data_IF_389839780685
#
_entry.id   IF_389839780685
#
_cell.length_a   1.000
_cell.length_b   1.000
_cell.length_c   1.000
_cell.angle_alpha   90.00
_cell.angle_beta   90.00
_cell.angle_gamma   90.00
#
_symmetry.space_group_name_H-M   'P 1'
#
loop_
_entity.id
_entity.type
_entity.pdbx_description
1 polymer ?
#
# COMPACT_ATOMS: atom_id res chain seq x y z
N UNK A 1 -55.98 86.67 23.82
CA UNK A 1 -54.72 86.73 24.98
C UNK A 1 -54.83 85.81 25.24
N UNK A 2 -53.43 84.99 25.44
CA UNK A 2 -52.26 85.21 24.87
C UNK A 2 -51.30 83.76 25.17
N UNK A 3 -50.44 83.90 24.00
CA UNK A 3 -49.32 83.20 24.41
C UNK A 3 -48.67 81.65 24.17
N UNK A 4 -47.77 81.64 23.45
CA UNK A 4 -46.61 80.24 23.08
C UNK A 4 -45.78 80.24 24.34
N UNK A 5 -45.58 78.63 24.44
CA UNK A 5 -44.37 78.23 24.94
C UNK A 5 -44.41 76.96 24.66
N UNK A 6 -43.30 76.61 24.47
CA UNK A 6 -42.65 75.23 23.94
C UNK A 6 -41.87 74.79 25.28
N UNK A 7 -42.12 73.48 25.82
CA UNK A 7 -40.89 72.68 26.10
C UNK A 7 -40.96 71.34 26.16
N UNK A 8 -39.47 70.61 25.88
CA UNK A 8 -39.11 68.89 25.45
C UNK A 8 -39.41 68.34 26.61
N UNK A 9 -39.96 67.22 26.41
CA UNK A 9 -39.08 66.48 27.87
C UNK A 9 -39.27 65.17 26.56
N UNK A 10 -37.36 64.62 26.46
CA UNK A 10 -37.26 63.07 26.15
C UNK A 10 -37.42 62.39 27.87
N UNK A 11 -37.94 60.99 27.50
CA UNK A 11 -37.15 59.83 28.12
C UNK A 11 -37.75 58.64 28.29
N UNK A 12 -37.17 57.67 27.96
CA UNK A 12 -37.26 55.90 28.19
C UNK A 12 -38.52 55.50 27.54
N UNK A 13 -38.51 54.82 26.75
CA UNK A 13 -39.22 53.09 26.57
C UNK A 13 -38.25 51.68 27.12
N UNK A 14 -39.04 51.50 28.36
CA UNK A 14 -39.33 50.57 28.33
C UNK A 14 -39.19 49.50 27.68
N UNK A 15 -38.02 48.60 27.55
CA UNK A 15 -37.81 47.11 26.81
C UNK A 15 -38.24 45.96 27.61
N UNK A 16 -39.52 45.69 27.75
CA UNK A 16 -39.93 44.51 28.15
C UNK A 16 -39.05 43.38 27.46
N UNK A 17 -38.24 42.83 27.96
CA UNK A 17 -37.35 41.38 27.43
C UNK A 17 -38.46 39.72 27.79
N UNK A 18 -39.21 39.35 26.74
CA UNK A 18 -39.85 37.80 26.63
C UNK A 18 -38.71 36.86 27.00
N UNK A 19 -38.57 36.12 28.28
CA UNK A 19 -37.22 35.40 28.19
C UNK A 19 -38.00 34.02 27.61
N UNK A 20 -37.64 33.65 25.90
CA UNK A 20 -38.25 32.22 25.52
C UNK A 20 -37.15 31.49 25.59
N UNK A 21 -37.37 31.13 26.92
CA UNK A 21 -36.92 30.18 27.32
C UNK A 21 -36.44 28.27 26.81
N UNK A 22 -35.56 28.48 25.94
CA UNK A 22 -35.62 27.27 25.21
C UNK A 22 -34.90 26.08 25.77
N UNK A 23 -36.19 25.12 25.81
CA UNK A 23 -35.73 23.95 26.91
C UNK A 23 -34.66 22.87 25.62
N UNK A 24 -33.02 23.30 26.58
CA UNK A 24 -32.57 22.31 25.63
C UNK A 24 -32.25 21.14 26.54
N UNK A 25 -33.32 19.99 25.62
CA UNK A 25 -32.71 18.47 25.79
C UNK A 25 -32.71 17.93 24.51
N UNK A 26 -31.08 17.39 24.76
CA UNK A 26 -29.80 17.11 24.27
C UNK A 26 -28.97 16.69 24.87
N UNK A 27 -28.65 15.83 25.53
CA UNK A 27 -27.70 15.56 26.30
C UNK A 27 -26.28 15.12 25.48
N UNK A 28 -26.06 15.72 25.03
CA UNK A 28 -24.54 15.84 23.76
C UNK A 28 -23.48 15.34 25.49
N UNK A 29 -23.10 14.06 24.87
CA UNK A 29 -21.60 14.18 25.62
C UNK A 29 -20.36 15.17 25.11
N UNK A 30 -20.02 15.67 26.64
CA UNK A 30 -18.88 16.33 25.99
C UNK A 30 -18.03 15.79 25.85
N UNK A 31 -17.52 16.67 24.58
CA UNK A 31 -16.06 15.79 23.51
C UNK A 31 -14.94 16.25 24.68
N UNK A 32 -13.96 14.72 24.95
CA UNK A 32 -12.83 15.14 25.96
C UNK A 32 -11.94 15.88 24.97
N UNK A 33 -10.90 16.20 25.66
CA UNK A 33 -9.43 16.92 25.53
C UNK A 33 -8.69 16.29 24.38
N UNK A 34 -8.35 14.67 24.59
CA UNK A 34 -7.91 13.93 23.67
C UNK A 34 -8.54 14.41 22.26
N UNK A 35 -9.85 13.45 22.08
CA UNK A 35 -10.67 13.90 20.68
C UNK A 35 -10.30 15.67 19.71
N UNK A 36 -10.65 16.64 21.15
CA UNK A 36 -10.40 18.29 21.06
C UNK A 36 -8.85 18.45 20.44
N UNK A 37 -7.96 17.77 21.52
CA UNK A 37 -6.22 18.00 20.60
C UNK A 37 -6.18 17.08 18.82
N UNK A 38 -7.11 16.17 18.81
CA UNK A 38 -6.91 15.09 17.97
C UNK A 38 -7.79 16.20 16.53
N UNK A 39 -8.73 16.87 16.90
CA UNK A 39 -9.74 17.85 15.78
C UNK A 39 -8.84 18.91 15.77
N UNK A 40 -7.76 19.31 16.33
CA UNK A 40 -7.01 20.28 16.32
C UNK A 40 -5.45 19.81 15.38
N UNK A 41 -5.42 18.76 14.80
CA UNK A 41 -4.43 18.32 14.61
C UNK A 41 -4.57 17.20 13.04
N UNK A 42 -5.78 16.80 13.00
CA UNK A 42 -5.59 15.57 12.64
C UNK A 42 -5.80 16.09 10.57
N UNK A 43 -5.84 17.13 10.49
CA UNK A 43 -5.31 18.34 9.33
C UNK A 43 -4.59 19.00 9.28
N UNK A 44 -3.36 19.41 8.65
CA UNK A 44 -2.26 20.21 8.84
C UNK A 44 -3.09 22.01 8.21
N UNK A 45 -2.67 22.92 8.63
CA UNK A 45 -3.30 24.23 8.07
C UNK A 45 -3.11 24.19 6.82
N UNK A 46 -4.07 24.78 5.72
CA UNK A 46 -3.54 24.48 4.31
C UNK A 46 -4.02 22.99 3.43
N UNK A 47 -4.18 21.92 4.55
CA UNK A 47 -4.56 20.78 3.41
C UNK A 47 -5.82 20.85 3.15
N UNK A 48 -5.80 20.04 2.05
CA UNK A 48 -7.40 19.29 1.42
C UNK A 48 -7.27 18.22 1.37
N UNK A 49 -7.69 17.14 2.27
CA UNK A 49 -7.63 15.84 1.88
C UNK A 49 -8.90 15.58 1.88
N UNK A 50 -9.24 14.13 0.43
CA UNK A 50 -10.00 13.41 0.24
C UNK A 50 -10.58 12.33 1.64
N UNK A 51 -11.47 12.24 2.50
CA UNK A 51 -12.02 11.47 3.11
C UNK A 51 -13.15 10.26 2.31
N UNK A 52 -12.63 9.59 2.38
CA UNK A 52 -13.56 8.53 1.10
C UNK A 52 -14.42 7.39 2.15
N UNK A 53 -14.30 7.44 3.59
CA UNK A 53 -15.15 7.04 4.68
C UNK A 53 -15.11 8.52 5.59
N UNK A 54 -15.92 8.23 6.29
CA UNK A 54 -16.78 9.01 7.50
C UNK A 54 -15.52 8.93 8.62
N UNK A 55 -14.68 9.25 9.58
CA UNK A 55 -13.59 9.15 10.48
C UNK A 55 -13.90 8.25 11.10
N UNK A 56 -15.60 9.14 11.98
CA UNK A 56 -15.57 8.08 12.87
C UNK A 56 -16.32 6.50 12.78
N UNK A 57 -16.50 6.34 11.79
CA UNK A 57 -17.48 4.86 10.81
C UNK A 57 -16.12 4.40 10.66
N UNK A 58 -14.76 4.58 10.25
CA UNK A 58 -13.85 3.80 10.05
C UNK A 58 -13.47 3.57 11.49
N UNK A 59 -13.20 4.24 12.23
CA UNK A 59 -12.75 3.72 13.48
C UNK A 59 -13.86 3.33 14.49
N UNK A 60 -15.04 2.93 14.69
CA UNK A 60 -15.82 2.23 14.82
C UNK A 60 -15.28 0.80 13.90
N UNK A 61 -14.92 0.64 13.07
CA UNK A 61 -15.02 -0.50 12.12
C UNK A 61 -13.68 -1.30 12.45
N UNK A 62 -12.37 -0.50 13.06
CA UNK A 62 -10.97 -0.74 12.47
C UNK A 62 -10.21 -0.74 13.65
N UNK A 63 -10.36 0.63 14.66
CA UNK A 63 -8.79 0.66 15.97
C UNK A 63 -10.29 0.95 17.08
N UNK A 64 -11.71 0.63 17.02
CA UNK A 64 -12.66 1.67 18.05
C UNK A 64 -12.30 0.92 19.80
N UNK A 65 -11.69 -0.59 19.77
CA UNK A 65 -11.18 -1.06 21.32
C UNK A 65 -9.81 -0.45 22.11
N UNK A 66 -9.42 0.20 20.96
CA UNK A 66 -7.83 0.85 21.35
C UNK A 66 -7.62 2.18 21.61
N UNK A 67 -9.19 2.70 21.35
CA UNK A 67 -9.04 4.09 21.76
C UNK A 67 -9.73 4.59 22.67
N UNK A 68 -8.96 5.23 23.61
CA UNK A 68 -9.60 5.35 24.86
C UNK A 68 -10.03 6.82 25.48
N UNK A 69 -10.38 7.34 24.41
CA UNK A 69 -11.06 9.14 24.60
C UNK A 69 -12.62 8.16 24.30
N UNK A 70 -13.80 9.59 24.70
CA UNK A 70 -14.49 9.51 23.85
C UNK A 70 -15.60 9.79 22.59
N UNK A 71 -14.51 9.39 21.54
CA UNK A 71 -14.29 9.56 19.87
C UNK A 71 -15.63 9.62 19.52
N UNK A 72 -16.71 8.72 20.07
CA UNK A 72 -18.08 8.03 19.62
C UNK A 72 -18.99 9.84 19.61
N UNK A 73 -18.96 10.28 20.39
CA UNK A 73 -19.45 12.13 21.03
C UNK A 73 -19.34 12.63 19.17
N UNK A 74 -18.28 12.92 18.49
CA UNK A 74 -17.97 13.40 17.64
C UNK A 74 -19.36 13.15 16.87
N UNK A 75 -19.81 14.62 15.42
CA UNK A 75 -21.08 14.17 14.92
C UNK A 75 -20.04 13.28 13.64
N UNK A 76 -20.99 12.82 12.63
CA UNK A 76 -20.77 11.98 11.50
C UNK A 76 -20.51 13.21 10.60
N UNK A 77 -19.70 13.52 9.96
CA UNK A 77 -19.76 14.33 8.64
C UNK A 77 -20.14 13.88 7.53
N UNK A 78 -21.06 15.00 6.72
CA UNK A 78 -21.69 14.69 5.60
C UNK A 78 -22.64 13.41 5.23
N UNK A 79 -22.74 12.81 6.52
CA UNK A 79 -24.29 11.41 7.09
C UNK A 79 -23.67 10.58 6.15
N UNK A 80 -22.12 10.36 6.74
CA UNK A 80 -20.98 9.00 6.11
C UNK A 80 -20.91 8.72 4.74
N UNK A 81 -20.54 9.78 4.01
CA UNK A 81 -20.65 9.85 2.60
C UNK A 81 -19.02 10.47 2.44
N UNK A 82 -18.91 9.89 1.45
CA UNK A 82 -17.72 10.50 0.65
C UNK A 82 -17.36 12.19 0.61
N UNK A 83 -16.56 12.66 1.59
CA UNK A 83 -16.01 14.04 1.40
C UNK A 83 -14.76 14.71 1.44
N UNK A 84 -14.64 15.61 0.72
CA UNK A 84 -13.48 16.84 0.52
C UNK A 84 -13.67 17.53 2.12
N UNK A 85 -12.29 17.60 2.61
CA UNK A 85 -12.31 18.50 4.24
C UNK A 85 -11.49 19.40 3.82
N UNK A 86 -11.29 20.94 4.25
CA UNK A 86 -10.34 21.99 3.83
C UNK A 86 -10.43 22.30 4.88
N UNK A 87 -8.65 22.82 5.83
CA UNK A 87 -8.19 23.31 6.54
C UNK A 87 -7.96 24.86 6.68
N UNK A 88 -8.10 25.21 7.27
CA UNK A 88 -7.19 26.78 7.02
C UNK A 88 -7.90 28.01 7.89
N UNK A 89 -6.58 28.39 8.11
CA UNK A 89 -6.28 29.50 9.24
C UNK A 89 -6.78 31.22 8.39
N UNK A 90 -6.77 30.92 7.62
CA UNK A 90 -7.28 32.14 6.34
C UNK A 90 -8.32 32.14 5.56
N UNK A 91 -9.04 30.97 4.96
CA UNK A 91 -10.29 31.09 4.29
C UNK A 91 -11.07 31.19 5.87
N UNK A 92 -12.36 31.47 5.62
CA UNK A 92 -13.56 31.27 6.69
C UNK A 92 -14.43 29.91 6.08
N UNK A 93 -14.13 29.16 7.00
CA UNK A 93 -15.28 27.55 6.86
C UNK A 93 -16.29 27.81 6.19
N UNK A 94 -16.92 26.74 4.95
CA UNK A 94 -18.09 26.70 3.95
C UNK A 94 -18.99 26.63 4.97
N UNK A 95 -18.97 26.03 5.99
CA UNK A 95 -20.22 26.01 7.20
C UNK A 95 -20.85 24.48 6.72
N UNK A 96 -20.31 23.68 6.21
CA UNK A 96 -20.69 22.22 5.53
C UNK A 96 -20.31 21.42 6.42
N UNK A 97 -19.66 21.33 7.57
CA UNK A 97 -19.24 20.81 8.25
C UNK A 97 -20.34 20.48 9.16
N UNK A 98 -20.04 19.69 10.13
CA UNK A 98 -20.93 19.99 11.68
C UNK A 98 -20.33 20.98 12.70
N UNK A 99 -20.95 21.31 13.58
CA UNK A 99 -20.20 22.48 14.22
C UNK A 99 -19.13 22.46 14.83
N UNK A 100 -18.58 21.54 15.09
CA UNK A 100 -17.58 21.17 15.91
C UNK A 100 -16.25 21.16 15.32
N UNK A 101 -16.27 20.78 14.02
CA UNK A 101 -15.27 20.85 12.74
C UNK A 101 -14.94 22.07 11.96
N UNK A 102 -16.20 22.72 11.79
CA UNK A 102 -16.35 24.40 12.01
C UNK A 102 -16.07 25.04 12.64
N UNK A 103 -15.85 24.96 13.84
CA UNK A 103 -15.27 25.38 14.96
C UNK A 103 -13.72 26.01 14.93
N UNK A 104 -13.25 24.46 14.57
CA UNK A 104 -11.63 23.94 14.35
C UNK A 104 -11.53 24.69 12.99
N UNK A 105 -12.22 25.76 11.97
CA UNK A 105 -11.81 26.18 11.13
C UNK A 105 -11.52 25.58 9.54
N UNK A 106 -12.04 23.54 10.12
CA UNK A 106 -12.62 23.25 8.74
C UNK A 106 -14.04 23.19 7.66
N UNK A 107 -13.65 23.28 6.16
CA UNK A 107 -14.96 23.19 5.40
C UNK A 107 -15.11 22.32 5.24
N UNK A 108 -16.33 21.31 4.89
CA UNK A 108 -16.60 20.42 3.84
C UNK A 108 -17.79 20.28 2.83
N UNK A 109 -16.84 19.17 2.28
CA UNK A 109 -17.44 19.31 0.69
C UNK A 109 -18.02 17.88 0.84
N UNK A 110 -19.58 17.58 0.38
CA UNK A 110 -20.08 16.38 0.65
C UNK A 110 -20.28 15.76 -0.87
N UNK A 111 -19.35 14.39 -1.13
CA UNK A 111 -19.70 13.70 -2.23
C UNK A 111 -20.85 13.25 -2.53
N UNK A 112 -21.69 13.52 -3.11
CA UNK A 112 -23.19 12.95 -3.68
C UNK A 112 -23.69 11.88 -4.57
N UNK A 113 -24.28 10.58 -4.20
CA UNK A 113 -24.37 9.51 -5.07
C UNK A 113 -23.19 7.98 -4.69
N UNK A 114 -22.59 8.31 -3.87
CA UNK A 114 -21.88 7.05 -3.71
C UNK A 114 -22.41 6.42 -2.37
N UNK A 115 -23.22 6.43 -1.73
CA UNK A 115 -24.15 5.86 -1.08
C UNK A 115 -24.89 4.34 -1.57
N UNK A 116 -25.46 4.62 -2.81
CA UNK A 116 -26.26 3.68 -3.69
C UNK A 116 -25.39 3.47 -4.81
N UNK A 117 -24.14 3.30 -4.32
CA UNK A 117 -23.30 2.40 -5.96
C UNK A 117 -22.27 1.51 -4.83
N UNK A 118 -21.96 0.37 -5.76
CA UNK A 118 -20.90 -0.54 -5.52
C UNK A 118 -19.83 -0.10 -6.40
N UNK A 119 -20.01 1.14 -7.50
CA UNK A 119 -18.52 1.48 -8.27
C UNK A 119 -18.33 2.93 -7.39
N UNK A 120 -16.63 2.56 -6.72
CA UNK A 120 -16.48 3.84 -6.03
C UNK A 120 -15.85 4.91 -7.54
N UNK A 121 -15.79 5.93 -7.97
CA UNK A 121 -15.08 6.61 -8.69
C UNK A 121 -14.52 7.96 -8.23
N UNK A 122 -13.34 7.96 -8.38
CA UNK A 122 -12.69 9.66 -7.79
C UNK A 122 -12.23 9.93 -8.33
N UNK A 123 -12.30 11.16 -9.72
CA UNK A 123 -11.59 11.84 -10.39
C UNK A 123 -10.81 13.21 -9.28
N UNK A 124 -9.63 13.32 -9.36
CA UNK A 124 -8.83 14.07 -8.33
C UNK A 124 -7.52 14.92 -9.40
N UNK A 125 -7.07 15.86 -8.72
CA UNK A 125 -5.97 17.07 -9.38
C UNK A 125 -5.42 17.69 -7.85
N UNK A 126 -3.79 17.95 -8.34
CA UNK A 126 -3.61 18.44 -7.58
C UNK A 126 -4.08 19.62 -7.24
N UNK A 127 -3.93 20.25 -5.80
CA UNK A 127 -4.73 21.33 -5.47
C UNK A 127 -3.90 22.53 -5.04
N UNK A 128 -3.80 23.43 -6.30
CA UNK A 128 -2.79 24.77 -6.24
C UNK A 128 -3.34 25.72 -5.39
N UNK A 129 -4.41 26.21 -5.00
CA UNK A 129 -4.83 27.21 -4.91
C UNK A 129 -5.57 27.41 -3.38
N UNK A 130 -5.75 27.43 -2.41
CA UNK A 130 -6.85 27.59 -1.37
C UNK A 130 -7.94 28.41 -1.50
N UNK A 131 -9.00 27.99 -2.25
CA UNK A 131 -10.19 28.82 -2.72
C UNK A 131 -11.40 28.43 -1.82
N UNK A 132 -12.41 28.83 -1.87
CA UNK A 132 -13.69 28.08 -0.98
C UNK A 132 -14.12 27.18 -1.89
N UNK A 133 -14.82 26.73 -1.00
CA UNK A 133 -15.23 25.23 -1.61
C UNK A 133 -17.06 25.22 -1.54
N UNK A 134 -17.21 24.56 -2.30
CA UNK A 134 -18.67 24.26 -2.54
C UNK A 134 -19.52 22.94 -1.69
N UNK A 135 -20.81 23.13 -0.52
CA UNK A 135 -21.15 22.44 0.10
C UNK A 135 -21.07 21.38 -0.39
N UNK A 136 -21.56 20.93 -1.34
CA UNK A 136 -21.49 19.47 -2.02
C UNK A 136 -20.75 19.59 -3.70
N UNK A 137 -20.69 18.28 -4.03
CA UNK A 137 -20.40 18.24 -5.52
C UNK A 137 -21.07 16.34 -5.80
N UNK A 138 -21.45 16.76 -7.18
CA UNK A 138 -21.62 15.35 -7.60
C UNK A 138 -20.94 14.11 -7.71
N UNK A 139 -21.34 13.29 -8.34
CA UNK A 139 -20.45 11.53 -8.29
C UNK A 139 -19.72 12.12 -9.20
N UNK A 140 -18.63 11.45 -9.08
CA UNK A 140 -17.46 12.30 -10.71
C UNK A 140 -17.14 13.37 -10.58
N UNK A 141 -17.05 13.58 -10.10
CA UNK A 141 -16.74 15.35 -9.91
C UNK A 141 -15.63 15.36 -9.57
N UNK A 142 -14.17 16.10 -10.33
CA UNK A 142 -12.87 16.23 -10.17
C UNK A 142 -12.81 17.11 -8.81
N UNK A 143 -12.08 16.53 -8.36
CA UNK A 143 -11.41 16.83 -6.58
C UNK A 143 -10.42 17.58 -6.80
N UNK A 144 -9.87 18.68 -6.13
CA UNK A 144 -8.84 19.49 -5.77
C UNK A 144 -8.32 18.72 -4.54
N UNK A 145 -7.26 17.71 -4.68
CA UNK A 145 -6.43 17.48 -3.07
C UNK A 145 -5.04 17.50 -3.07
N UNK A 146 -4.43 17.67 -1.69
CA UNK A 146 -3.13 17.60 -1.56
C UNK A 146 -3.26 16.29 -0.26
N UNK A 147 -4.14 15.48 -0.46
CA UNK A 147 -3.77 14.25 0.46
C UNK A 147 -5.34 13.25 0.45
N UNK A 148 -4.73 12.28 0.65
CA UNK A 148 -6.16 11.22 0.39
C UNK A 148 -5.61 10.50 2.11
N UNK A 149 -6.67 10.05 2.31
CA UNK A 149 -6.86 9.40 3.81
C UNK A 149 -7.04 7.85 3.27
N UNK A 150 -6.35 6.71 3.55
CA UNK A 150 -6.82 5.31 3.59
C UNK A 150 -7.92 5.39 3.47
N UNK A 151 -8.36 3.91 2.06
CA UNK A 151 -9.69 4.13 2.04
C UNK A 151 -10.21 2.63 2.97
N UNK A 152 -11.02 3.03 3.56
CA UNK A 152 -11.98 1.83 4.39
C UNK A 152 -13.31 0.76 3.58
N UNK A 153 -12.92 0.00 2.58
CA UNK A 153 -14.07 0.12 1.88
C UNK A 153 -15.13 -0.65 2.28
N UNK A 154 -16.19 -0.46 2.09
CA UNK A 154 -17.28 -0.92 2.87
C UNK A 154 -17.29 -2.29 2.19
N UNK A 155 -18.24 -3.00 3.00
CA UNK A 155 -18.27 -4.39 2.38
C UNK A 155 -19.22 -4.45 1.16
N UNK A 156 -20.16 -3.95 0.79
CA UNK A 156 -20.67 -3.97 -0.74
C UNK A 156 -19.97 -3.53 -1.39
N UNK A 157 -18.78 -2.27 -1.53
CA UNK A 157 -18.50 -1.91 -2.71
C UNK A 157 -17.06 -3.03 -3.01
N UNK A 158 -17.88 -3.19 -4.92
CA UNK A 158 -17.64 -4.69 -5.49
C UNK A 158 -16.27 -3.52 -6.65
N UNK A 159 -15.82 -2.18 -6.70
CA UNK A 159 -14.79 -1.57 -7.16
C UNK A 159 -14.84 -0.20 -6.70
N UNK A 160 -13.62 -0.22 -7.04
CA UNK A 160 -12.83 1.55 -5.84
C UNK A 160 -11.87 1.56 -7.77
N UNK A 161 -11.90 3.28 -8.21
CA UNK A 161 -11.15 3.42 -9.06
C UNK A 161 -11.04 5.17 -8.50
N UNK A 162 -9.29 5.49 -8.99
CA UNK A 162 -9.24 6.77 -8.57
C UNK A 162 -8.64 7.30 -9.61
N UNK A 163 -8.57 8.02 -10.68
CA UNK A 163 -8.57 8.92 -11.86
C UNK A 163 -7.73 10.13 -11.69
N UNK A 164 -6.28 10.33 -12.04
CA UNK A 164 -5.97 11.93 -11.92
C UNK A 164 -5.75 12.15 -13.49
N UNK A 165 -6.87 13.44 -12.62
CA UNK A 165 -6.50 14.66 -13.78
C UNK A 165 -5.81 15.61 -14.09
N UNK A 166 -5.25 15.12 -15.71
CA UNK A 166 -4.17 16.36 -15.80
C UNK A 166 -3.18 15.33 -17.00
N UNK A 167 -2.27 16.28 -17.10
CA UNK A 167 -0.97 15.60 -17.86
C UNK A 167 -0.04 15.05 -17.56
N UNK A 168 -0.10 15.08 -15.87
CA UNK A 168 1.13 14.61 -15.43
C UNK A 168 0.69 13.76 -14.45
N UNK A 169 1.01 12.83 -14.29
CA UNK A 169 0.94 11.64 -12.88
C UNK A 169 0.74 12.07 -11.37
N UNK A 170 -0.13 12.08 -10.62
CA UNK A 170 -0.60 12.70 -9.20
C UNK A 170 0.45 11.88 -8.17
N UNK A 171 1.21 12.74 -7.66
CA UNK A 171 1.81 11.67 -6.56
C UNK A 171 0.44 11.83 -5.54
N UNK A 172 0.10 10.53 -5.19
CA UNK A 172 -0.60 10.53 -3.93
C UNK A 172 0.08 10.49 -2.35
N UNK A 173 -0.48 11.42 -1.80
CA UNK A 173 -0.24 11.30 -0.60
C UNK A 173 -1.36 11.08 0.51
N UNK A 174 -0.67 9.46 0.80
CA UNK A 174 -1.79 9.02 1.23
C UNK A 174 -1.15 9.12 3.13
N UNK A 175 -2.67 9.07 3.86
CA UNK A 175 -2.62 9.08 5.06
C UNK A 175 -3.48 8.43 5.62
N UNK A 176 -3.06 7.70 7.02
CA UNK A 176 -3.33 6.94 7.56
C UNK A 176 -4.96 7.05 8.26
N UNK A 177 -5.89 6.78 8.49
CA UNK A 177 -7.36 6.89 9.11
C UNK A 177 -7.01 6.98 10.70
N UNK A 178 -5.83 6.59 11.08
CA UNK A 178 -5.82 7.18 13.06
C UNK A 178 -5.02 8.42 12.63
N UNK A 179 -4.72 8.99 11.63
CA UNK A 179 -3.98 10.18 11.96
C UNK A 179 -3.98 11.45 12.71
N UNK A 180 -3.33 11.36 13.29
CA UNK A 180 -3.07 12.70 14.55
C UNK A 180 -3.63 11.64 15.95
N UNK A 181 -3.71 10.76 15.79
CA UNK A 181 -4.02 9.78 17.07
C UNK A 181 -2.72 9.80 17.92
N UNK A 182 -2.31 9.86 19.35
CA UNK A 182 -1.39 9.68 19.68
C UNK A 182 -0.68 8.30 19.97
N UNK A 183 -0.31 7.40 19.83
CA UNK A 183 0.27 6.10 20.06
C UNK A 183 -0.35 4.76 19.16
N UNK A 184 -0.88 5.49 17.51
CA UNK A 184 -1.06 4.56 16.58
C UNK A 184 0.32 4.63 15.36
N UNK A 185 0.12 3.63 14.96
CA UNK A 185 1.40 3.68 14.13
C UNK A 185 0.75 4.09 12.74
N UNK A 186 1.44 5.22 12.48
CA UNK A 186 0.57 5.63 11.18
C UNK A 186 1.42 5.63 10.06
N UNK A 187 2.63 4.86 10.10
CA UNK A 187 3.83 4.74 9.16
C UNK A 187 3.63 3.61 8.14
N UNK A 188 3.76 4.07 6.90
CA UNK A 188 3.24 3.35 5.87
C UNK A 188 1.76 2.96 5.05
N UNK A 189 1.21 3.95 4.90
CA UNK A 189 -0.24 3.79 5.26
C UNK A 189 -0.50 2.74 3.88
N UNK A 190 -1.40 1.81 4.08
CA UNK A 190 -2.49 1.55 2.46
C UNK A 190 -2.94 2.41 1.94
N UNK A 191 -3.19 2.20 0.71
CA UNK A 191 -3.94 3.25 0.28
C UNK A 191 -5.25 2.46 0.34
N UNK A 192 -5.55 1.20 0.40
CA UNK A 192 -7.17 1.01 0.38
C UNK A 192 -7.05 -0.61 1.18
N UNK A 193 -7.76 -0.45 2.08
CA UNK A 193 -8.05 -1.51 3.47
C UNK A 193 -9.35 -2.27 2.81
N UNK A 194 -9.70 -3.44 3.93
CA UNK A 194 -10.93 -3.94 3.34
C UNK A 194 -11.16 -5.22 4.89
N UNK A 195 -12.53 -5.08 5.41
CA UNK A 195 -12.64 -6.20 5.71
C UNK A 195 -12.53 -7.62 5.70
N UNK A 196 -13.55 -8.46 6.54
CA UNK A 196 -12.90 -9.69 6.17
C UNK A 196 -14.46 -10.62 5.19
N UNK A 197 -15.41 -9.72 4.96
CA UNK A 197 -16.42 -9.82 4.45
C UNK A 197 -16.58 -9.02 3.06
N UNK A 198 -15.13 -8.21 2.56
CA UNK A 198 -15.42 -7.56 1.42
C UNK A 198 -16.14 -8.27 -0.07
N UNK A 199 -16.61 -7.24 -0.82
CA UNK A 199 -17.01 -7.93 -1.94
C UNK A 199 -16.20 -7.14 -3.07
N UNK A 200 -15.09 -6.33 -3.09
CA UNK A 200 -14.29 -5.54 -3.65
C UNK A 200 -13.51 -6.49 -4.46
N UNK A 201 -13.19 -6.33 -5.82
CA UNK A 201 -13.40 -7.27 -7.25
C UNK A 201 -12.64 -6.59 -7.93
N UNK A 202 -12.63 -5.45 -7.87
CA UNK A 202 -11.80 -4.38 -8.63
C UNK A 202 -11.14 -3.22 -8.26
N UNK A 203 -9.91 -3.18 -8.58
CA UNK A 203 -9.34 -1.64 -8.21
C UNK A 203 -8.70 -0.88 -9.59
N UNK A 204 -8.72 0.00 -10.03
CA UNK A 204 -8.17 0.99 -11.09
C UNK A 204 -7.83 2.07 -10.50
N UNK A 205 -6.62 2.38 -10.42
CA UNK A 205 -5.78 3.45 -10.40
C UNK A 205 -5.28 4.09 -12.09
N UNK A 206 -5.31 5.35 -12.31
CA UNK A 206 -5.01 5.96 -13.75
C UNK A 206 -4.27 7.00 -13.36
N UNK A 207 -3.54 7.68 -14.60
CA UNK A 207 -2.66 8.77 -13.66
C UNK A 207 -2.28 8.97 -12.16
N UNK A 208 -1.64 8.24 -11.47
CA UNK A 208 -1.17 8.48 -10.32
C UNK A 208 0.18 7.91 -9.95
N UNK A 209 0.69 8.78 -9.56
CA UNK A 209 2.20 8.35 -9.54
C UNK A 209 2.00 7.12 -8.32
N UNK A 210 2.98 6.18 -8.62
CA UNK A 210 3.22 4.77 -8.00
C UNK A 210 4.31 4.29 -7.53
N UNK A 211 5.55 5.41 -8.50
CA UNK A 211 6.80 4.93 -8.27
C UNK A 211 7.77 4.75 -7.33
N UNK A 212 7.36 5.14 -6.32
CA UNK A 212 8.01 4.97 -4.71
C UNK A 212 6.81 4.08 -3.56
N UNK A 213 5.61 4.09 -3.93
CA UNK A 213 4.27 3.53 -3.27
C UNK A 213 4.74 2.14 -3.20
N UNK A 214 4.80 1.82 -3.93
CA UNK A 214 4.82 -0.17 -4.30
C UNK A 214 6.33 -0.40 -4.03
N UNK A 215 7.22 -0.02 -2.93
CA UNK A 215 8.47 -0.16 -3.17
C UNK A 215 8.81 -0.87 -1.52
N UNK A 216 7.77 0.28 -0.84
CA UNK A 216 7.69 0.07 1.02
C UNK A 216 6.09 -1.05 1.70
N UNK A 217 5.72 -1.32 0.74
CA UNK A 217 4.81 -1.98 1.41
C UNK A 217 4.03 -3.34 0.42
N UNK A 218 3.77 -4.36 1.30
CA UNK A 218 2.88 -6.02 0.55
C UNK A 218 1.36 -5.49 0.26
N UNK A 219 0.89 -4.49 1.87
CA UNK A 219 -0.34 -4.29 1.85
C UNK A 219 -1.15 -2.65 1.18
N UNK A 220 -0.57 -2.30 0.11
CA UNK A 220 -0.82 -1.09 -0.43
C UNK A 220 -2.25 -1.19 -0.63
N UNK A 221 -2.73 -2.48 -1.54
CA UNK A 221 -3.74 -2.61 -1.79
C UNK A 221 -3.90 -4.15 -2.03
N UNK A 222 -5.33 -4.49 -1.64
CA UNK A 222 -5.99 -5.56 -0.99
C UNK A 222 -5.26 -6.63 -2.09
N UNK A 223 -5.37 -8.10 -1.53
CA UNK A 223 -4.83 -8.89 -2.41
C UNK A 223 -5.52 -10.33 -2.84
N UNK A 224 -7.31 -9.47 -2.25
CA UNK A 224 -7.87 -10.67 -2.67
C UNK A 224 -8.62 -10.27 -3.99
N UNK A 225 -8.06 -9.18 -4.79
CA UNK A 225 -8.66 -9.47 -6.30
C UNK A 225 -8.91 -9.85 -6.94
N UNK A 226 -9.94 -9.37 -8.12
CA UNK A 226 -9.91 -10.13 -9.23
C UNK A 226 -8.91 -9.54 -10.22
N UNK A 227 -9.45 -7.82 -10.45
CA UNK A 227 -8.78 -7.04 -11.75
C UNK A 227 -8.20 -5.63 -10.91
N UNK A 228 -6.78 -5.71 -11.32
CA UNK A 228 -5.97 -4.49 -11.26
C UNK A 228 -5.35 -3.93 -12.27
N UNK A 229 -5.69 -2.67 -12.30
CA UNK A 229 -5.64 -1.87 -13.34
C UNK A 229 -4.71 -0.93 -12.96
N UNK A 230 -3.40 -0.33 -13.58
CA UNK A 230 -2.56 0.20 -12.74
C UNK A 230 -2.17 1.22 -14.28
N UNK A 231 -2.82 2.55 -14.88
CA UNK A 231 -2.03 2.67 -16.57
C UNK A 231 -1.50 4.32 -15.91
N UNK A 232 -0.57 4.56 -16.77
CA UNK A 232 0.06 5.86 -16.69
C UNK A 232 0.62 6.01 -14.89
N UNK A 233 1.04 4.89 -14.73
CA UNK A 233 0.93 5.02 -13.13
C UNK A 233 2.55 5.60 -12.66
N UNK A 234 3.57 5.56 -13.43
CA UNK A 234 5.07 5.88 -13.81
C UNK A 234 5.81 4.80 -13.30
N UNK A 235 5.35 3.29 -13.18
CA UNK A 235 5.73 2.04 -12.63
C UNK A 235 6.98 2.00 -13.49
N UNK A 236 8.30 1.99 -13.03
CA UNK A 236 9.07 1.42 -13.86
C UNK A 236 9.99 0.11 -13.52
N UNK A 237 9.76 -0.16 -12.40
CA UNK A 237 10.02 -1.64 -12.17
C UNK A 237 8.38 -2.24 -11.20
N UNK A 238 8.19 -3.48 -11.55
CA UNK A 238 7.53 -4.08 -10.33
C UNK A 238 8.37 -4.91 -9.33
N UNK A 239 8.05 -4.42 -7.92
CA UNK A 239 8.79 -5.60 -6.54
C UNK A 239 8.17 -6.32 -7.12
N UNK A 240 9.18 -7.77 -6.58
CA UNK A 240 8.09 -9.09 -6.26
C UNK A 240 7.33 -8.88 -5.02
N UNK A 241 8.08 -7.92 -4.31
CA UNK A 241 7.20 -7.96 -2.82
C UNK A 241 5.28 -7.32 -3.69
N UNK A 242 5.42 -6.09 -4.35
CA UNK A 242 4.07 -5.82 -4.72
C UNK A 242 3.34 -6.88 -5.21
N UNK A 243 3.60 -7.61 -6.05
CA UNK A 243 2.55 -8.63 -7.01
C UNK A 243 2.88 -9.95 -6.32
N UNK A 244 3.57 -10.03 -4.62
CA UNK A 244 3.10 -11.41 -4.24
C UNK A 244 2.26 -11.28 -3.20
N UNK A 245 1.41 -12.57 -3.53
CA UNK A 245 0.41 -13.14 -2.70
C UNK A 245 -1.53 -13.01 -3.44
N UNK A 246 -1.19 -12.47 -4.73
CA UNK A 246 -2.44 -12.38 -5.23
C UNK A 246 -3.23 -14.01 -5.36
N UNK A 247 -4.16 -13.96 -4.54
CA UNK A 247 -4.80 -15.50 -4.89
C UNK A 247 -5.63 -15.49 -6.29
N UNK A 248 -6.56 -14.30 -6.09
CA UNK A 248 -7.62 -14.75 -6.78
C UNK A 248 -7.09 -13.71 -8.25
N UNK A 249 -6.31 -12.82 -8.57
CA UNK A 249 -5.77 -11.99 -9.45
C UNK A 249 -6.44 -12.38 -11.20
N UNK A 250 -6.90 -12.24 -12.07
CA UNK A 250 -6.84 -12.52 -13.27
C UNK A 250 -6.75 -12.05 -14.43
N UNK A 251 -6.95 -10.56 -14.06
CA UNK A 251 -6.46 -9.71 -15.08
C UNK A 251 -5.94 -8.43 -14.54
N UNK A 252 -4.79 -8.30 -15.45
CA UNK A 252 -3.71 -7.39 -15.01
C UNK A 252 -3.31 -6.30 -16.01
N UNK A 253 -3.83 -4.97 -15.52
CA UNK A 253 -3.37 -4.22 -16.81
C UNK A 253 -2.46 -3.49 -16.19
N UNK A 254 -1.05 -3.12 -17.16
CA UNK A 254 0.38 -2.58 -16.54
C UNK A 254 0.80 -1.58 -17.46
N UNK A 255 -0.80 -1.19 -18.75
CA UNK A 255 -0.35 -0.64 -19.70
C UNK A 255 0.26 1.14 -19.66
N UNK A 256 0.87 1.58 -20.54
CA UNK A 256 0.98 3.22 -20.48
C UNK A 256 1.89 3.26 -18.68
N UNK A 257 3.43 2.41 -18.88
CA UNK A 257 4.16 2.73 -17.44
C UNK A 257 5.38 3.07 -17.93
N UNK A 258 6.43 2.85 -17.42
CA UNK A 258 7.74 3.13 -17.92
C UNK A 258 8.62 1.99 -17.39
N UNK A 259 8.13 0.47 -17.75
CA UNK A 259 8.64 -0.75 -17.27
C UNK A 259 9.65 -0.71 -18.34
N UNK A 260 10.97 -0.65 -17.79
CA UNK A 260 12.09 -1.13 -18.95
C UNK A 260 12.71 -2.31 -18.72
N UNK A 261 13.50 -3.58 -19.74
CA UNK A 261 14.44 -4.36 -19.63
C UNK A 261 13.63 -5.82 -19.84
N UNK A 262 14.40 -6.40 -18.81
CA UNK A 262 13.80 -7.63 -18.80
C UNK A 262 12.82 -8.15 -17.63
N UNK A 263 11.44 -8.11 -18.04
CA UNK A 263 10.49 -8.07 -17.22
C UNK A 263 10.30 -9.39 -16.28
N UNK A 264 11.17 -9.58 -15.41
CA UNK A 264 11.46 -11.06 -14.82
C UNK A 264 10.68 -11.26 -13.72
N UNK A 265 9.63 -10.67 -13.11
CA UNK A 265 9.15 -10.04 -11.98
C UNK A 265 7.66 -10.70 -12.13
N UNK A 266 7.02 -10.42 -13.46
CA UNK A 266 6.07 -10.99 -13.35
C UNK A 266 5.89 -12.26 -14.12
N UNK A 267 5.36 -13.34 -13.14
CA UNK A 267 5.67 -15.08 -13.31
C UNK A 267 4.57 -15.48 -12.53
N UNK A 268 4.67 -17.01 -12.24
CA UNK A 268 3.63 -17.78 -11.31
C UNK A 268 4.04 -17.35 -9.94
N UNK A 269 5.11 -17.05 -9.70
CA UNK A 269 5.37 -16.79 -8.29
C UNK A 269 4.58 -15.49 -7.47
N UNK A 270 3.75 -14.67 -8.11
CA UNK A 270 2.83 -13.57 -7.94
C UNK A 270 1.37 -14.01 -7.33
N UNK A 271 1.32 -15.15 -7.53
CA UNK A 271 0.06 -16.33 -7.10
C UNK A 271 -0.21 -17.26 -6.33
N UNK A 272 -0.66 -16.89 -5.53
CA UNK A 272 -0.70 -17.96 -4.11
C UNK A 272 -1.56 -18.97 -4.71
N UNK A 273 -2.28 -18.80 -5.46
CA UNK A 273 -3.07 -20.40 -5.61
C UNK A 273 -2.30 -20.95 -6.77
N UNK A 274 -2.80 -21.90 -6.89
CA UNK A 274 -1.91 -23.04 -7.80
C UNK A 274 -3.42 -23.94 -8.69
N UNK A 275 -3.21 -23.90 -9.63
CA UNK A 275 -3.34 -23.42 -10.68
C UNK A 275 -3.09 -21.47 -10.50
N UNK A 276 -2.08 -20.54 -11.17
CA UNK A 276 -2.26 -19.72 -11.14
C UNK A 276 -3.74 -19.03 -11.50
N UNK A 277 -4.98 -18.28 -11.00
CA UNK A 277 -5.66 -17.90 -12.05
C UNK A 277 -5.61 -16.68 -13.24
N UNK A 278 -4.69 -16.15 -13.19
CA UNK A 278 -4.07 -15.74 -14.41
C UNK A 278 -4.62 -15.88 -15.82
N UNK A 279 -5.92 -14.56 -16.05
CA UNK A 279 -6.02 -15.37 -17.48
C UNK A 279 -5.36 -13.92 -18.51
N UNK A 280 -5.30 -12.82 -18.20
CA UNK A 280 -4.84 -11.44 -19.17
C UNK A 280 -4.16 -10.61 -18.66
N UNK A 281 -2.77 -10.55 -19.54
CA UNK A 281 -2.04 -9.46 -18.64
C UNK A 281 -1.66 -8.01 -19.96
N UNK A 282 -1.70 -7.43 -19.46
CA UNK A 282 -1.58 -6.07 -20.40
C UNK A 282 -0.39 -5.10 -20.30
N UNK A 283 0.87 -4.89 -20.85
CA UNK A 283 1.97 -4.52 -20.99
C UNK A 283 2.04 -3.87 -22.06
N UNK A 284 1.04 -3.33 -22.82
CA UNK A 284 1.45 -2.13 -24.07
C UNK A 284 1.60 -1.05 -23.48
N UNK A 285 2.53 -0.50 -24.43
CA UNK A 285 2.88 1.43 -24.51
C UNK A 285 4.13 1.27 -23.14
N UNK A 286 5.20 0.41 -22.71
CA UNK A 286 6.15 0.47 -21.87
C UNK A 286 7.51 0.46 -23.02
N UNK A 287 8.50 0.27 -22.03
CA UNK A 287 9.74 0.40 -22.44
C UNK A 287 10.33 -1.38 -23.21
N UNK A 288 9.61 -2.27 -23.13
CA UNK A 288 9.59 -3.99 -23.34
C UNK A 288 10.66 -4.12 -24.47
N UNK A 289 12.09 -4.55 -23.76
CA UNK A 289 12.76 -4.80 -25.31
C UNK A 289 13.49 -6.36 -25.58
N UNK A 290 12.61 -7.21 -24.73
CA UNK A 290 12.55 -8.61 -25.08
C UNK A 290 11.17 -9.57 -24.86
N UNK A 291 10.38 -10.46 -25.67
CA UNK A 291 9.17 -10.94 -25.43
C UNK A 291 9.48 -11.74 -23.73
N UNK A 292 8.67 -11.67 -23.27
CA UNK A 292 8.70 -11.81 -21.39
C UNK A 292 7.73 -13.27 -21.40
N UNK A 293 9.27 -14.05 -22.14
CA UNK A 293 8.68 -15.44 -21.90
C UNK A 293 8.20 -15.91 -20.97
N UNK A 294 8.69 -15.59 -19.19
CA UNK A 294 8.18 -16.77 -18.17
C UNK A 294 6.68 -16.31 -18.03
N UNK A 295 5.89 -15.22 -18.69
CA UNK A 295 4.17 -15.22 -18.70
C UNK A 295 3.83 -16.35 -19.29
N UNK A 296 4.09 -17.11 -19.98
CA UNK A 296 3.89 -18.33 -21.00
C UNK A 296 4.18 -19.49 -19.65
N UNK A 297 4.52 -19.18 -18.37
CA UNK A 297 4.50 -20.51 -17.77
C UNK A 297 3.37 -20.07 -16.81
N UNK A 298 2.33 -19.09 -17.15
CA UNK A 298 0.60 -19.25 -16.49
C UNK A 298 -0.17 -19.80 -17.35
N UNK A 299 -0.29 -21.27 -16.74
CA UNK A 299 -1.02 -22.02 -17.43
C UNK A 299 -2.30 -21.79 -17.83
N UNK A 300 -3.03 -20.52 -16.99
CA UNK A 300 -4.35 -20.01 -17.28
C UNK A 300 -4.23 -18.83 -18.22
N UNK A 301 -3.25 -18.02 -18.79
CA UNK A 301 -2.76 -17.31 -19.43
C UNK A 301 -3.70 -17.52 -20.74
N UNK A 302 -4.59 -16.42 -21.09
CA UNK A 302 -5.10 -16.81 -22.32
C UNK A 302 -5.08 -15.34 -23.31
N UNK A 303 -4.63 -14.44 -22.90
CA UNK A 303 -4.55 -12.77 -23.40
C UNK A 303 -2.90 -12.32 -22.47
N UNK A 304 -2.39 -11.69 -24.12
CA UNK A 304 -0.97 -11.24 -23.46
C UNK A 304 -0.85 -10.42 -24.32
N UNK A 305 -0.66 -8.97 -24.29
CA UNK A 305 -0.88 -7.41 -25.15
C UNK A 305 0.53 -6.50 -24.59
N UNK A 306 1.43 -6.52 -26.07
CA UNK A 306 2.59 -6.05 -25.94
C UNK A 306 3.50 -5.61 -26.40
N UNK A 307 1.90 -4.70 -27.16
CA UNK A 307 1.86 -3.17 -28.15
C UNK A 307 2.74 -2.18 -27.94
N UNK A 308 3.51 -1.62 -28.80
CA UNK A 308 4.20 -0.03 -28.35
C UNK A 308 5.15 -0.56 -27.27
N UNK A 309 6.13 -1.61 -27.59
CA UNK A 309 7.57 -1.40 -27.04
C UNK A 309 8.53 -1.34 -27.51
N UNK A 310 9.64 -1.61 -27.03
CA UNK A 310 10.90 -1.83 -27.46
C UNK A 310 11.58 -3.05 -27.80
N UNK A 311 10.66 -4.02 -28.22
CA UNK A 311 11.03 -5.28 -28.48
C UNK A 311 11.40 -5.84 -30.12
N UNK A 312 12.95 -5.72 -30.26
CA UNK A 312 13.83 -5.72 -31.62
C UNK A 312 13.85 -7.44 -31.84
N UNK A 313 13.67 -8.03 -31.22
CA UNK A 313 14.14 -9.98 -31.72
C UNK A 313 12.86 -10.70 -31.74
N UNK A 314 12.72 -11.00 -33.16
CA UNK A 314 11.16 -11.75 -33.52
C UNK A 314 12.15 -13.22 -33.39
N UNK A 315 12.74 -13.64 -33.04
CA UNK A 315 13.22 -15.07 -33.13
C UNK A 315 13.12 -16.20 -31.83
N UNK A 316 12.30 -17.18 -31.79
CA UNK A 316 11.56 -17.60 -30.90
C UNK A 316 12.27 -19.14 -31.02
N UNK A 317 11.77 -19.85 -29.76
CA UNK A 317 11.86 -21.47 -30.19
C UNK A 317 10.67 -22.18 -30.38
N UNK A 318 10.45 -22.83 -30.89
CA UNK A 318 9.73 -23.71 -30.79
C UNK A 318 8.43 -23.64 -30.00
N UNK A 319 9.20 -23.79 -29.21
CA UNK A 319 8.00 -24.19 -27.76
C UNK A 319 7.47 -22.75 -27.49
N UNK A 320 8.46 -21.98 -27.79
CA UNK A 320 7.29 -20.14 -27.39
C UNK A 320 6.69 -20.06 -28.05
N UNK A 321 6.63 -20.02 -29.77
CA UNK A 321 6.02 -20.32 -30.43
C UNK A 321 4.78 -21.17 -30.41
N UNK A 322 4.83 -21.92 -30.11
CA UNK A 322 3.52 -22.54 -29.94
C UNK A 322 2.47 -22.03 -28.53
N UNK A 323 3.40 -21.76 -27.21
CA UNK A 323 2.95 -20.78 -26.59
C UNK A 323 1.89 -19.81 -26.89
N UNK A 324 2.89 -18.71 -27.75
CA UNK A 324 2.27 -17.41 -28.31
C UNK A 324 0.68 -18.08 -29.55
N UNK A 325 1.33 -19.28 -30.26
CA UNK A 325 -0.28 -19.15 -30.63
C UNK A 325 -1.50 -20.42 -30.40
N UNK A 326 -1.02 -20.71 -29.05
CA UNK A 326 -2.28 -20.98 -28.11
C UNK A 326 -2.90 -19.90 -27.56
N UNK A 327 -2.28 -18.84 -27.02
CA UNK A 327 -3.21 -17.85 -26.64
C UNK A 327 -4.76 -17.48 -27.68
N UNK A 328 -5.55 -17.16 -26.80
CA UNK A 328 -6.40 -16.48 -27.64
C UNK A 328 -6.63 -14.94 -28.27
N UNK A 329 -5.84 -14.12 -26.90
CA UNK A 329 -5.57 -12.89 -27.65
C UNK A 329 -4.37 -12.57 -27.29
N UNK A 330 -3.40 -12.66 -28.50
CA UNK A 330 -2.01 -12.06 -28.68
C UNK A 330 -1.82 -10.86 -29.25
N UNK A 331 -1.14 -9.47 -28.73
CA UNK A 331 -1.09 -8.31 -29.83
C UNK A 331 1.02 -8.07 -29.49
N UNK A 332 1.64 -7.93 -30.32
CA UNK A 332 2.71 -7.45 -30.44
C UNK A 332 3.05 -6.32 -32.03
N UNK A 333 4.26 -5.52 -31.66
CA UNK A 333 4.33 -4.60 -32.65
C UNK A 333 5.29 -5.58 -33.72
N UNK A 334 4.62 -5.90 -35.11
CA UNK A 334 5.52 -6.74 -36.28
C UNK A 334 6.90 -6.65 -36.20
N UNK A 335 7.65 -7.52 -37.04
CA UNK A 335 9.07 -7.35 -37.34
C UNK A 335 8.77 -6.18 -38.55
N UNK A 336 10.13 -5.47 -37.85
CA UNK A 336 10.98 -4.46 -38.90
C UNK A 336 11.24 -4.96 -40.56
N UNK A 337 11.18 -4.15 -41.35
CA UNK A 337 11.23 -4.42 -42.63
C UNK A 337 12.61 -5.49 -43.01
N UNK A 338 13.41 -4.80 -42.04
CA UNK A 338 15.23 -4.99 -41.94
C UNK A 338 15.27 -6.66 -41.25
N UNK A 339 14.30 -7.19 -40.69
CA UNK A 339 15.03 -8.37 -40.11
C UNK A 339 15.21 -9.34 -40.75
N UNK A 340 15.99 -10.21 -40.38
CA UNK A 340 15.80 -11.32 -40.81
C UNK A 340 16.04 -12.48 -40.52
N UNK A 341 15.48 -13.84 -40.83
CA UNK A 341 15.52 -14.61 -40.18
C UNK A 341 16.72 -15.95 -40.97
N UNK A 342 17.61 -15.77 -40.39
CA UNK A 342 18.94 -16.63 -40.36
C UNK A 342 18.79 -17.81 -40.10
N UNK A 343 18.04 -18.22 -39.09
CA UNK A 343 18.52 -19.37 -38.50
C UNK A 343 17.09 -20.41 -38.12
N UNK A 344 15.81 -19.77 -39.10
CA UNK A 344 15.18 -20.41 -38.78
C UNK A 344 13.62 -20.18 -39.92
N UNK A 345 12.87 -20.73 -39.32
CA UNK A 345 11.52 -20.68 -40.28
C UNK A 345 10.70 -19.68 -39.79
N UNK A 346 10.25 -18.79 -41.03
CA UNK A 346 8.90 -17.78 -40.44
C UNK A 346 7.73 -18.86 -40.33
N UNK A 347 7.28 -18.35 -39.21
CA UNK A 347 6.39 -18.50 -38.81
C UNK A 347 4.81 -17.45 -38.40
N UNK A 348 3.86 -17.80 -39.07
CA UNK A 348 2.74 -16.48 -38.19
C UNK A 348 1.69 -17.19 -37.36
N UNK A 349 1.25 -16.33 -36.00
CA UNK A 349 0.10 -16.74 -35.33
C UNK A 349 0.13 -15.12 -34.59
N UNK A 350 -1.35 -14.63 -34.85
CA UNK A 350 -1.93 -14.00 -34.50
C UNK A 350 -1.77 -12.42 -35.09
N UNK A 351 -1.70 -12.85 -36.57
CA UNK A 351 -1.20 -11.58 -37.52
C UNK A 351 0.21 -10.91 -37.30
N UNK A 352 1.26 -11.95 -36.50
CA UNK A 352 2.80 -11.69 -36.81
C UNK A 352 3.56 -12.63 -36.95
N UNK A 353 4.44 -12.16 -37.86
CA UNK A 353 5.24 -13.29 -38.11
C UNK A 353 6.90 -13.05 -37.38
N UNK A 354 6.79 -14.67 -37.12
CA UNK A 354 8.07 -15.15 -36.08
C UNK A 354 9.08 -15.91 -36.96
N UNK A 355 10.65 -15.77 -36.47
CA UNK A 355 11.45 -16.61 -37.05
C UNK A 355 11.52 -17.80 -35.80
N UNK A 356 10.97 -18.98 -36.31
CA UNK A 356 11.50 -20.51 -35.45
C UNK A 356 12.51 -20.71 -35.46
N UNK A 357 13.30 -20.99 -34.52
CA UNK A 357 14.27 -21.81 -34.76
C UNK A 357 13.95 -22.97 -34.78
N UNK A 358 14.99 -23.75 -36.01
CA UNK A 358 14.33 -25.54 -36.30
C UNK A 358 15.64 -26.17 -34.65
N UNK A 359 14.79 -27.04 -34.36
CA UNK A 359 14.92 -27.93 -33.36
C UNK A 359 16.25 -28.51 -33.55
N UNK A 360 17.00 -28.58 -34.67
CA UNK A 360 18.38 -28.68 -34.63
C UNK A 360 19.62 -27.67 -33.76
N UNK A 361 19.09 -26.63 -33.71
CA UNK A 361 19.90 -25.44 -33.23
C UNK A 361 19.43 -24.92 -31.97
N UNK A 362 18.81 -25.59 -31.29
CA UNK A 362 18.60 -25.23 -29.93
C UNK A 362 19.19 -25.79 -28.85
N UNK A 363 20.36 -26.17 -29.29
CA UNK A 363 21.22 -26.75 -28.23
C UNK A 363 22.88 -25.42 -28.27
N UNK A 364 22.53 -24.37 -28.52
CA UNK A 364 23.62 -23.17 -28.26
C UNK A 364 23.24 -21.86 -27.62
N UNK A 365 22.28 -21.65 -27.03
CA UNK A 365 22.03 -20.33 -26.55
C UNK A 365 22.38 -20.11 -24.50
N UNK A 366 22.66 -21.07 -24.07
CA UNK A 366 23.13 -21.22 -22.64
C UNK A 366 23.93 -19.85 -22.51
N UNK A 367 23.73 -18.75 -21.61
CA UNK A 367 24.67 -17.72 -20.95
C UNK A 367 26.15 -17.91 -21.56
N UNK A 368 26.64 -16.64 -21.79
CA UNK A 368 27.98 -16.60 -21.98
C UNK A 368 29.08 -16.82 -21.07
N UNK A 369 29.15 -18.21 -21.03
CA UNK A 369 30.61 -18.63 -20.29
C UNK A 369 31.37 -19.33 -20.96
N UNK A 370 32.77 -18.53 -21.84
CA UNK A 370 33.69 -19.72 -21.51
C UNK A 370 34.18 -20.94 -21.80
N UNK A 371 34.26 -21.85 -23.24
CA UNK A 371 34.71 -22.88 -23.46
C UNK A 371 35.86 -22.96 -22.10
N UNK A 372 35.29 -24.18 -21.91
CA UNK A 372 36.53 -25.81 -21.57
C UNK A 372 36.68 -26.01 -20.05
N UNK A 373 36.61 -26.56 -19.36
CA UNK A 373 36.84 -27.69 -18.71
C UNK A 373 35.84 -28.18 -18.07
N UNK A 374 35.54 -29.14 -18.62
CA UNK A 374 34.51 -30.22 -17.74
C UNK A 374 35.10 -30.86 -16.85
N UNK A 375 36.37 -31.39 -16.84
CA UNK A 375 37.50 -31.95 -15.61
C UNK A 375 37.38 -30.96 -14.37
N UNK A 376 37.56 -29.77 -14.22
CA UNK A 376 37.65 -28.49 -13.18
C UNK A 376 36.32 -28.40 -12.68
N UNK A 377 34.80 -28.53 -13.38
CA UNK A 377 33.61 -28.85 -12.53
C UNK A 377 33.51 -30.57 -11.89
N UNK A 378 34.07 -31.25 -11.86
CA UNK A 378 34.29 -32.62 -11.35
C UNK A 378 34.98 -32.54 -10.06
N UNK A 379 36.12 -31.72 -10.24
CA UNK A 379 37.62 -31.38 -9.12
C UNK A 379 36.46 -30.34 -8.29
N UNK A 380 35.88 -29.48 -9.01
CA UNK A 380 35.59 -28.54 -7.50
C UNK A 380 34.26 -29.54 -7.00
N UNK A 381 33.31 -30.09 -7.54
CA UNK A 381 32.02 -30.64 -7.33
C UNK A 381 32.75 -31.76 -6.22
N UNK A 382 33.78 -32.53 -6.35
CA UNK A 382 34.54 -33.26 -5.73
C UNK A 382 35.55 -32.35 -4.11
N UNK A 383 35.78 -31.05 -4.66
CA UNK A 383 36.34 -30.37 -3.14
C UNK A 383 35.20 -30.05 -2.79
N UNK A 384 34.25 -29.64 -2.69
CA UNK A 384 33.24 -29.24 -2.21
C UNK A 384 32.19 -30.35 -1.53
N UNK A 385 32.19 -31.28 -1.80
CA UNK A 385 31.48 -32.42 -1.25
C UNK A 385 32.62 -32.83 0.42
N UNK A 386 33.80 -32.82 -0.27
CA UNK A 386 34.96 -33.10 0.97
C UNK A 386 34.73 -32.21 1.60
N UNK A 387 34.47 -30.79 1.66
CA UNK A 387 34.37 -29.53 2.31
C UNK A 387 33.13 -29.76 3.17
N UNK A 388 31.69 -29.87 2.67
CA UNK A 388 30.57 -30.37 2.93
C UNK A 388 30.96 -31.51 3.97
N UNK A 389 31.85 -32.25 3.95
CA UNK A 389 31.73 -33.69 4.38
C UNK A 389 32.31 -33.23 5.93
N UNK A 390 33.54 -32.81 5.63
CA UNK A 390 34.01 -31.84 7.00
C UNK A 390 33.65 -31.05 8.01
N UNK A 391 32.78 -30.14 7.14
CA UNK A 391 31.82 -29.13 8.10
C UNK A 391 30.75 -29.80 8.90
N UNK A 392 30.28 -31.31 8.08
CA UNK A 392 29.14 -32.38 9.15
C UNK A 392 29.81 -32.98 9.74
N UNK A 393 31.15 -33.66 9.78
CA UNK A 393 32.19 -33.79 11.06
C UNK A 393 32.52 -33.07 11.99
N UNK A 394 32.71 -31.79 11.94
CA UNK A 394 33.11 -30.96 12.77
C UNK A 394 31.58 -30.55 13.24
N UNK A 395 30.34 -30.44 12.91
CA UNK A 395 28.80 -30.22 13.37
C UNK A 395 28.98 -31.44 14.42
N UNK A 396 29.02 -32.46 13.94
CA UNK A 396 28.67 -34.12 14.42
C UNK A 396 29.76 -33.86 15.95
N UNK A 397 30.68 -33.57 15.81
CA UNK A 397 31.51 -33.28 16.94
C UNK A 397 31.51 -32.23 17.71
N UNK A 398 30.80 -30.87 17.58
CA UNK A 398 30.53 -29.83 18.25
C UNK A 398 29.54 -30.55 18.87
N UNK A 399 28.34 -31.07 17.87
CA UNK A 399 27.07 -31.65 18.55
C UNK A 399 27.63 -32.01 20.00
N UNK A 400 28.56 -33.27 19.59
CA UNK A 400 28.58 -34.15 20.94
C UNK A 400 29.78 -33.59 21.94
N UNK A 401 30.48 -32.90 21.96
CA UNK A 401 31.04 -32.01 22.61
C UNK A 401 30.04 -31.43 23.81
N UNK A 402 28.83 -30.44 22.83
CA UNK A 402 27.90 -29.75 23.89
C UNK A 402 26.83 -30.88 24.33
N UNK A 403 26.78 -32.02 23.92
CA UNK A 403 26.09 -33.13 24.61
C UNK A 403 26.69 -33.79 25.51
N UNK A 404 28.43 -33.45 25.66
CA UNK A 404 28.81 -34.26 27.05
C UNK A 404 28.83 -33.31 27.90
N UNK A 405 29.19 -31.93 27.46
CA UNK A 405 28.65 -30.40 28.23
C UNK A 405 27.21 -30.73 29.18
N UNK A 406 26.31 -30.81 28.59
CA UNK A 406 25.06 -31.10 28.87
C UNK A 406 24.94 -32.59 29.78
N UNK A 407 25.85 -33.33 29.93
CA UNK A 407 25.83 -33.80 30.78
C UNK A 407 26.29 -34.06 32.23
N UNK A 408 27.37 -33.51 32.48
CA UNK A 408 28.23 -32.49 33.17
C UNK A 408 27.01 -31.62 34.04
N UNK A 409 26.62 -30.85 33.62
CA UNK A 409 25.45 -29.92 34.00
C UNK A 409 23.99 -30.15 34.63
N UNK A 410 23.33 -31.63 33.85
CA UNK A 410 22.12 -32.25 34.47
C UNK A 410 22.36 -33.30 35.43
N UNK A 411 23.58 -33.32 35.72
CA UNK A 411 24.16 -33.87 37.37
C UNK A 411 24.06 -33.21 38.58
N UNK A 412 23.59 -31.82 38.32
CA UNK A 412 23.93 -30.76 39.56
C UNK A 412 22.39 -30.16 39.56
N UNK A 413 21.77 -30.55 39.29
CA UNK A 413 20.20 -29.40 39.06
C UNK A 413 18.78 -30.20 39.52
N UNK A 414 18.90 -31.36 40.55
CA UNK A 414 18.28 -32.13 41.18
C UNK A 414 18.27 -32.15 42.49
N UNK A 415 18.08 -30.10 42.91
CA UNK A 415 17.98 -30.49 44.32
C UNK A 415 17.15 -28.65 44.35
N UNK A 416 16.18 -28.61 44.75
CA UNK A 416 15.45 -27.00 45.03
C UNK A 416 14.59 -26.64 44.13
N UNK A 417 13.31 -27.57 43.92
CA UNK A 417 12.25 -26.57 43.83
C UNK A 417 11.58 -26.10 45.47
N UNK A 418 11.57 -25.00 45.79
CA UNK A 418 10.49 -24.41 46.82
C UNK A 418 9.97 -23.13 46.74
N UNK A 419 8.89 -22.98 46.69
CA UNK A 419 7.63 -21.41 46.45
C UNK A 419 8.48 -20.06 47.07
N UNK A 420 8.22 -19.53 46.38
CA UNK A 420 7.49 -18.17 47.09
C UNK A 420 7.47 -16.77 46.94
N UNK A 421 6.51 -16.05 46.08
CA UNK A 421 6.50 -14.15 46.04
C UNK A 421 7.81 -13.85 46.62
N UNK A 422 8.67 -12.29 45.87
CA UNK A 422 9.10 -11.81 46.31
C UNK A 422 9.32 -10.57 45.70
N UNK A 423 8.42 -9.25 45.76
CA UNK A 423 8.49 -8.39 44.82
C UNK A 423 10.19 -7.30 45.03
N UNK A 424 10.39 -7.07 43.75
CA UNK A 424 11.61 -6.76 43.81
C UNK A 424 12.05 -4.81 44.22
N UNK A 425 12.44 -4.23 45.08
CA UNK A 425 12.67 -3.21 45.43
C UNK A 425 14.05 -2.49 44.79
N UNK A 426 13.88 -1.98 43.85
CA UNK A 426 14.66 -0.70 42.78
C UNK A 426 16.05 -0.23 43.45
N UNK A 427 16.02 -0.45 44.61
CA UNK A 427 16.98 0.71 45.70
C UNK A 427 18.50 0.03 46.23
N UNK A 428 18.68 -1.94 45.14
CA UNK A 428 20.21 -2.33 45.41
C UNK A 428 20.94 -1.74 44.59
N UNK A 429 20.73 -1.83 43.40
CA UNK A 429 21.53 -1.32 42.20
C UNK A 429 22.27 -0.21 42.23
N UNK A 430 22.03 0.99 43.11
CA UNK A 430 22.80 2.20 43.46
C UNK A 430 23.55 2.37 44.53
N UNK A 431 24.11 1.48 45.21
CA UNK A 431 24.65 1.21 46.46
C UNK A 431 26.31 1.68 45.58
N UNK A 432 26.53 2.58 46.58
CA UNK A 432 28.33 3.23 46.26
C UNK A 432 29.52 2.52 46.59
N UNK A 433 28.97 1.41 47.19
CA UNK A 433 29.99 0.66 47.63
C UNK A 433 30.05 -0.61 46.56
N UNK A 434 29.24 -0.99 46.05
CA UNK A 434 29.30 -2.20 44.93
C UNK A 434 29.46 -1.86 43.64
N UNK A 435 29.87 -0.65 43.16
CA UNK A 435 30.62 0.04 42.05
C UNK A 435 31.69 0.01 42.06
N UNK A 436 32.45 0.42 43.51
CA UNK A 436 33.55 0.76 43.57
C UNK A 436 34.46 -0.81 43.35
N UNK A 437 33.82 -1.81 43.70
CA UNK A 437 34.31 -3.28 43.27
C UNK A 437 33.88 -4.13 41.90
N UNK A 438 33.64 -3.36 40.70
CA UNK A 438 33.42 -3.59 39.94
C UNK A 438 34.23 -4.28 38.85
N UNK A 439 34.72 -5.21 38.64
CA UNK A 439 35.71 -5.60 37.88
C UNK A 439 35.57 -5.70 36.12
N UNK A 440 36.15 -4.52 35.40
CA UNK A 440 35.84 -4.65 33.86
C UNK A 440 36.36 -6.03 33.34
N UNK A 441 35.06 -6.72 32.68
CA UNK A 441 35.00 -7.49 31.81
C UNK A 441 36.18 -7.75 30.84
N UNK A 442 36.89 -7.07 30.83
CA UNK A 442 38.17 -6.62 29.42
C UNK A 442 39.43 -7.10 29.88
N UNK A 443 39.59 -7.74 31.47
CA UNK A 443 40.85 -7.84 32.10
C UNK A 443 40.45 -9.58 31.97
N UNK A 444 39.69 -10.04 32.21
CA UNK A 444 39.64 -11.83 32.06
C UNK A 444 40.26 -12.57 30.84
N UNK A 445 41.49 -12.84 30.78
CA UNK A 445 42.56 -13.41 30.05
C UNK A 445 42.69 -15.39 30.68
N UNK A 446 41.27 -15.65 29.46
CA UNK A 446 41.40 -17.46 30.08
C UNK A 446 42.39 -17.53 28.88
N UNK A 447 43.54 -18.37 29.71
CA UNK A 447 44.33 -19.36 28.88
C UNK A 447 43.80 -20.83 28.52
N UNK A 448 43.69 -21.24 27.44
CA UNK A 448 43.36 -22.75 26.77
C UNK A 448 45.00 -23.18 26.19
N UNK A 449 45.76 -23.78 27.14
CA UNK A 449 46.78 -24.50 26.33
C UNK A 449 45.94 -25.63 25.09
N UNK A 450 46.94 -26.17 24.36
CA UNK A 450 46.67 -27.09 23.38
C UNK A 450 45.48 -28.01 23.77
#
# INVERSE_FOLDING_TARGET
MGRIARTAAVIAALLVSVNAQSSTSGSGAAIDDQVKAWLENYLADGETRLFPNDIKSVWGSTIGSSLTANWKALPVVCDGKPSVQTKSSTLTPNGGCPDVYTDAGVSCTCLEGYDNSTDWEFYIEPRQQLTDQPLTLAFGATVGITSIVTIVAPDNVESIKIVGVGQDAIALNVTAEATGWDNYDTSNPSLIEVGTTTALEKITLENVDLFTALDHTTDYIPLAIQNLTLRYCNISTVTSTFLQGFASLEYLDLSHNKLHGTYSRISSQMCTANPCPMKSINVSNNGLTQIPYRMFYLNQLNSLYLINNAIENWTVSSELYDNIAGLTNFDMDAPTDSYTCDNGTWKTAHGIEFCVLDSTTAATSSESSSSSNTYLIWVIVAVCVVVVALIFVFIRQRRARNRRKEREEAVFDHTLSFDSHFTANTNIINDPLIIAHRIPFKDVKTYART
#
